data_IF_881065391846
#
_entry.id   IF_881065391846
#
_cell.length_a   1.000
_cell.length_b   1.000
_cell.length_c   1.000
_cell.angle_alpha   90.00
_cell.angle_beta   90.00
_cell.angle_gamma   90.00
#
_symmetry.space_group_name_H-M   'P 1'
#
loop_
_entity.id
_entity.type
_entity.pdbx_description
1 polymer ?
#
# COMPACT_ATOMS: atom_id res chain seq x y z
N UNK A 1 -15.20 -3.99 5.03
CA UNK A 1 -15.13 -3.96 3.21
C UNK A 1 -14.33 -5.00 2.79
N UNK A 2 -13.16 -5.06 3.39
CA UNK A 2 -11.61 -6.31 3.47
C UNK A 2 -12.15 -7.34 2.83
N UNK A 3 -13.40 -8.38 2.54
CA UNK A 3 -13.73 -8.75 2.24
C UNK A 3 -14.05 -9.30 0.21
N UNK A 4 -14.90 -7.79 0.49
CA UNK A 4 -15.40 -7.64 -0.87
C UNK A 4 -14.22 -6.90 -1.74
N UNK A 5 -13.04 -5.98 -1.42
CA UNK A 5 -11.95 -6.00 -2.02
C UNK A 5 -11.05 -7.33 -2.64
N UNK A 6 -11.50 -8.25 -1.32
CA UNK A 6 -10.35 -9.86 -1.89
C UNK A 6 -11.29 -10.52 -2.87
N UNK A 7 -12.76 -10.56 -2.35
CA UNK A 7 -13.60 -11.56 -3.69
C UNK A 7 -13.33 -10.68 -4.66
N UNK A 8 -13.98 -9.22 -5.31
CA UNK A 8 -13.74 -9.23 -6.33
C UNK A 8 -12.83 -8.97 -7.06
N UNK A 9 -11.44 -8.61 -6.33
CA UNK A 9 -10.25 -9.00 -7.14
C UNK A 9 -10.14 -9.91 -7.96
N UNK A 10 -10.01 -11.13 -7.10
CA UNK A 10 -10.31 -12.55 -7.23
C UNK A 10 -11.29 -12.90 -8.39
N UNK A 11 -12.21 -12.38 -8.53
CA UNK A 11 -13.34 -12.73 -9.60
C UNK A 11 -13.04 -11.52 -10.66
N UNK A 12 -12.68 -10.09 -10.77
CA UNK A 12 -11.54 -9.56 -11.61
C UNK A 12 -11.10 -10.90 -12.61
N UNK A 13 -9.84 -11.16 -11.71
CA UNK A 13 -8.28 -11.81 -12.24
C UNK A 13 -9.22 -13.27 -12.91
N UNK A 14 -10.26 -13.99 -12.43
CA UNK A 14 -10.94 -14.90 -13.38
C UNK A 14 -11.69 -14.35 -14.22
N UNK A 15 -11.81 -13.38 -14.95
CA UNK A 15 -12.80 -13.22 -15.60
C UNK A 15 -11.63 -12.01 -16.70
N UNK A 16 -10.54 -12.04 -17.11
CA UNK A 16 -9.72 -11.13 -17.51
C UNK A 16 -10.11 -9.57 -17.44
N UNK A 17 -10.16 -9.06 -16.11
CA UNK A 17 -10.37 -7.84 -15.45
C UNK A 17 -11.40 -7.24 -15.49
N UNK A 18 -12.49 -7.90 -16.08
CA UNK A 18 -14.25 -7.32 -16.02
C UNK A 18 -15.09 -8.56 -15.44
N UNK A 19 -16.05 -7.73 -14.99
CA UNK A 19 -17.19 -8.69 -14.63
C UNK A 19 -18.58 -7.74 -14.79
N UNK A 20 -19.03 -8.41 -15.22
CA UNK A 20 -20.88 -7.57 -15.12
C UNK A 20 -21.31 -7.20 -14.30
N UNK A 21 -22.28 -6.81 -14.08
CA UNK A 21 -23.11 -5.79 -13.18
C UNK A 21 -23.52 -6.96 -12.22
N UNK A 22 -24.46 -8.22 -12.75
CA UNK A 22 -24.96 -8.88 -12.11
C UNK A 22 -23.95 -9.31 -11.22
N UNK A 23 -22.36 -9.59 -11.13
CA UNK A 23 -21.42 -10.29 -10.77
C UNK A 23 -20.68 -9.46 -9.46
N UNK A 24 -21.03 -8.47 -10.25
CA UNK A 24 -20.44 -7.30 -8.64
C UNK A 24 -21.83 -7.18 -7.65
N UNK A 25 -23.06 -6.84 -8.02
CA UNK A 25 -24.01 -7.09 -7.22
C UNK A 25 -24.26 -8.03 -6.80
N UNK A 26 -24.34 -9.71 -6.98
CA UNK A 26 -23.97 -10.72 -6.05
C UNK A 26 -23.03 -10.78 -4.90
N UNK A 27 -21.69 -10.41 -5.68
CA UNK A 27 -20.36 -9.76 -4.79
C UNK A 27 -20.56 -9.28 -3.82
N UNK A 28 -21.22 -8.09 -3.68
CA UNK A 28 -21.35 -6.98 -2.77
C UNK A 28 -22.15 -7.61 -1.56
N UNK A 29 -23.48 -7.86 -2.37
CA UNK A 29 -24.44 -8.17 -1.54
C UNK A 29 -24.29 -9.60 -0.35
N UNK A 30 -23.51 -10.44 -0.92
CA UNK A 30 -22.64 -11.14 0.12
C UNK A 30 -22.19 -10.74 1.82
N UNK A 31 -21.71 -9.70 1.32
CA UNK A 31 -20.95 -8.71 2.34
C UNK A 31 -21.71 -7.68 2.84
N UNK A 32 -22.78 -7.19 2.30
CA UNK A 32 -23.40 -5.92 2.64
C UNK A 32 -25.08 -6.40 3.29
N UNK A 33 -25.13 -5.03 4.28
CA UNK A 33 -26.93 -5.41 4.85
C UNK A 33 -27.59 -5.08 4.04
N UNK A 34 -28.98 -5.58 4.06
CA UNK A 34 -30.14 -5.29 3.03
C UNK A 34 -29.95 -3.37 3.17
N UNK A 35 -28.91 -2.76 3.65
CA UNK A 35 -29.31 -1.34 3.97
C UNK A 35 -28.70 -0.95 2.64
N UNK A 36 -27.57 -0.99 2.18
CA UNK A 36 -26.73 -0.54 1.45
C UNK A 36 -26.88 -0.98 0.19
N UNK A 37 -27.53 -0.19 -0.89
CA UNK A 37 -27.36 -0.47 -2.04
C UNK A 37 -26.40 -0.59 -2.95
N UNK A 38 -26.18 -1.31 -3.82
CA UNK A 38 -24.73 -1.46 -4.57
C UNK A 38 -23.97 -0.50 -5.23
N UNK A 39 -25.00 0.73 -5.77
CA UNK A 39 -24.43 1.55 -6.32
C UNK A 39 -23.42 2.76 -5.22
N UNK A 40 -23.86 2.85 -4.01
CA UNK A 40 -23.63 3.10 -2.62
C UNK A 40 -22.11 2.41 -2.23
N UNK A 41 -22.00 1.19 -2.53
CA UNK A 41 -21.16 0.91 -2.04
C UNK A 41 -20.01 0.63 -3.34
N UNK A 42 -20.44 0.54 -4.27
CA UNK A 42 -19.42 1.40 -5.73
C UNK A 42 -18.91 2.21 -5.33
N UNK A 43 -19.20 3.65 -4.76
CA UNK A 43 -18.78 4.73 -4.55
C UNK A 43 -17.34 4.94 -2.96
N UNK A 44 -18.27 3.74 -2.06
CA UNK A 44 -17.03 3.76 -1.25
C UNK A 44 -16.06 2.76 -1.45
N UNK A 45 -15.53 1.91 -2.57
CA UNK A 45 -15.32 1.40 -3.17
C UNK A 45 -14.03 2.55 -3.18
N UNK A 46 -14.45 3.37 -4.41
CA UNK A 46 -13.55 3.71 -5.23
C UNK A 46 -12.79 5.08 -4.24
N UNK A 47 -13.72 5.48 -2.82
CA UNK A 47 -13.31 6.56 -2.51
C UNK A 47 -12.04 6.01 -1.82
N UNK A 48 -12.30 4.23 -1.19
CA UNK A 48 -11.11 3.62 -0.40
C UNK A 48 -10.04 3.48 -1.21
N UNK A 49 -9.45 4.05 -2.45
CA UNK A 49 -8.26 3.58 -2.96
C UNK A 49 -8.80 2.74 -4.02
N UNK A 50 -9.67 1.79 -4.22
CA UNK A 50 -10.13 0.56 -5.26
C UNK A 50 -10.03 0.95 -6.44
N UNK A 51 -9.28 0.34 -7.47
CA UNK A 51 -9.34 0.79 -8.56
C UNK A 51 -10.38 -0.08 -9.72
N UNK A 52 -11.55 -0.17 -8.86
CA UNK A 52 -12.74 -0.75 -9.89
C UNK A 52 -13.16 0.70 -10.27
N UNK A 53 -14.08 0.51 -11.83
CA UNK A 53 -14.23 1.71 -12.86
C UNK A 53 -15.72 0.94 -13.68
N UNK A 54 -16.66 1.52 -13.55
CA UNK A 54 -17.54 1.56 -14.40
C UNK A 54 -16.99 1.15 -15.85
N UNK A 55 -17.73 0.25 -16.85
CA UNK A 55 -17.15 -0.25 -18.11
C UNK A 55 -18.25 -1.16 -18.85
N UNK A 56 -18.58 -0.47 -20.01
CA UNK A 56 -19.77 -1.18 -20.93
C UNK A 56 -20.74 -1.16 -19.67
N UNK A 57 -21.61 -2.61 -19.67
CA UNK A 57 -22.49 -2.93 -18.88
C UNK A 57 -21.91 -3.60 -17.66
N UNK A 58 -21.05 -3.39 -17.18
CA UNK A 58 -20.53 -4.04 -16.17
C UNK A 58 -19.46 -3.06 -15.19
N UNK A 59 -18.15 -3.74 -14.25
CA UNK A 59 -16.97 -3.00 -14.22
C UNK A 59 -15.67 -3.45 -14.50
N UNK A 60 -14.45 -3.16 -14.38
CA UNK A 60 -13.16 -3.15 -14.55
C UNK A 60 -12.41 -2.91 -13.46
N UNK A 61 -11.25 -4.16 -13.52
CA UNK A 61 -9.94 -4.01 -12.47
C UNK A 61 -9.37 -2.73 -13.04
N UNK A 62 -8.85 -1.38 -12.94
CA UNK A 62 -8.34 -0.64 -13.87
C UNK A 62 -6.92 -1.40 -13.82
N UNK A 63 -6.33 -2.06 -12.84
CA UNK A 63 -4.70 -2.37 -12.63
C UNK A 63 -4.10 -3.58 -13.51
N UNK A 64 -5.69 -4.27 -13.92
CA UNK A 64 -5.47 -5.60 -14.76
C UNK A 64 -4.93 -5.01 -16.31
N UNK A 65 -5.44 -3.68 -16.25
CA UNK A 65 -5.26 -3.65 -18.13
C UNK A 65 -4.09 -1.94 -18.14
N UNK A 66 -3.70 -1.43 -16.66
CA UNK A 66 -2.66 -0.44 -16.89
C UNK A 66 -1.34 -0.81 -16.84
N UNK A 67 -0.59 -0.59 -17.37
CA UNK A 67 0.58 -0.43 -17.46
C UNK A 67 1.65 -0.73 -16.47
N UNK A 68 2.23 -1.51 -16.05
CA UNK A 68 2.68 -1.05 -14.51
C UNK A 68 3.79 0.28 -14.63
N UNK A 69 4.18 0.68 -15.51
CA UNK A 69 5.00 1.84 -15.40
C UNK A 69 3.93 3.10 -15.45
N UNK A 70 3.11 2.81 -15.91
CA UNK A 70 1.79 4.56 -16.24
C UNK A 70 1.09 4.53 -14.38
N UNK A 71 1.48 3.22 -14.06
CA UNK A 71 1.06 3.09 -12.66
C UNK A 71 1.75 4.11 -11.54
N UNK A 72 0.46 4.80 -10.75
CA UNK A 72 0.86 5.36 -8.99
C UNK A 72 1.22 4.54 -8.29
N UNK A 73 2.28 4.04 -7.80
CA UNK A 73 3.10 3.64 -6.45
C UNK A 73 2.75 4.71 -5.15
N UNK A 74 2.23 4.58 -3.90
CA UNK A 74 2.42 5.36 -3.07
C UNK A 74 3.31 4.30 -2.02
N UNK A 75 4.58 4.92 -2.20
CA UNK A 75 5.42 3.79 -1.29
C UNK A 75 5.22 4.49 0.70
N UNK A 76 5.27 3.44 1.39
CA UNK A 76 4.70 4.02 3.01
C UNK A 76 5.48 3.66 3.53
N UNK A 77 6.29 4.03 4.64
CA UNK A 77 6.63 3.50 6.33
C UNK A 77 5.95 4.55 7.00
N UNK A 78 6.30 4.15 8.33
CA UNK A 78 5.69 4.82 9.67
C UNK A 78 6.48 4.22 10.45
N UNK A 79 6.31 4.89 11.29
CA UNK A 79 7.11 5.07 12.95
C UNK A 79 6.05 4.75 13.95
N UNK A 80 6.28 4.24 14.98
CA UNK A 80 5.16 4.24 15.57
C UNK A 80 5.75 3.76 17.35
N UNK A 81 4.83 4.16 18.38
CA UNK A 81 5.02 4.22 19.75
C UNK A 81 5.30 2.53 20.24
N UNK A 82 5.18 1.95 19.25
CA UNK A 82 4.89 0.09 19.75
C UNK A 82 4.94 -0.81 18.76
N UNK A 83 4.53 -2.66 19.18
CA UNK A 83 4.74 -3.26 18.33
C UNK A 83 3.61 -3.70 17.39
N UNK A 84 2.10 -3.15 18.41
CA UNK A 84 1.31 -3.63 17.75
C UNK A 84 -0.51 -2.79 17.50
N UNK A 85 -1.05 -2.70 16.59
CA UNK A 85 -2.14 -1.56 16.18
C UNK A 85 -3.20 -1.57 17.20
N UNK A 86 -3.05 -2.81 18.11
CA UNK A 86 -4.01 -3.04 18.98
C UNK A 86 -4.11 -1.90 20.41
N UNK A 87 -2.45 -2.08 20.36
CA UNK A 87 -2.36 -1.16 22.19
C UNK A 87 -1.64 0.36 21.77
N UNK A 88 -1.13 0.33 20.47
CA UNK A 88 0.11 1.50 19.99
C UNK A 88 -0.59 2.53 18.95
N UNK A 89 -0.09 3.43 18.38
CA UNK A 89 -0.14 4.54 17.37
C UNK A 89 1.09 4.42 16.46
N UNK A 90 0.32 4.79 15.18
CA UNK A 90 1.20 5.80 14.21
C UNK A 90 1.77 7.27 14.92
N UNK A 91 3.20 7.49 14.96
CA UNK A 91 3.61 8.94 15.41
C UNK A 91 4.57 9.54 14.10
N UNK A 92 4.79 9.24 13.29
CA UNK A 92 5.49 9.81 11.90
C UNK A 92 4.92 8.76 10.98
N UNK A 93 4.82 9.24 9.59
CA UNK A 93 4.13 8.57 8.21
C UNK A 93 5.04 9.61 7.42
N UNK A 94 5.86 8.89 6.48
CA UNK A 94 6.86 9.59 5.27
C UNK A 94 6.06 8.42 4.02
N UNK A 95 5.97 8.86 3.04
CA UNK A 95 5.19 8.75 1.94
C UNK A 95 6.11 9.35 0.62
N UNK A 96 6.30 8.44 -0.50
CA UNK A 96 6.37 8.76 -1.50
C UNK A 96 5.42 8.44 -2.68
N UNK A 97 4.87 9.64 -3.80
CA UNK A 97 4.36 8.92 -4.67
C UNK A 97 5.36 9.04 -6.00
N UNK A 98 5.40 7.46 -6.56
CA UNK A 98 6.24 7.54 -7.79
C UNK A 98 5.70 6.75 -8.75
N UNK A 99 5.71 7.34 -10.04
CA UNK A 99 5.36 7.02 -11.62
C UNK A 99 6.14 7.13 -12.62
N UNK A 100 6.43 6.18 -13.08
CA UNK A 100 7.13 6.57 -14.62
C UNK A 100 8.84 6.13 -14.21
N UNK A 101 8.99 5.56 -12.66
CA UNK A 101 9.77 5.18 -12.13
C UNK A 101 10.77 5.96 -11.49
N UNK A 102 10.33 7.16 -11.58
CA UNK A 102 10.34 8.73 -10.80
C UNK A 102 9.85 8.81 -9.61
N UNK A 103 10.28 10.06 -8.64
CA UNK A 103 9.35 10.46 -7.25
C UNK A 103 8.36 11.69 -7.96
N UNK A 104 7.43 11.65 -8.17
CA UNK A 104 6.66 12.88 -8.62
C UNK A 104 5.66 13.56 -7.52
N UNK A 105 5.96 13.43 -5.94
CA UNK A 105 5.17 13.77 -5.10
C UNK A 105 6.04 13.04 -3.61
N UNK A 106 5.70 13.92 -2.52
CA UNK A 106 6.21 13.57 -1.06
C UNK A 106 5.28 13.97 -0.04
N UNK A 107 5.40 13.02 0.62
CA UNK A 107 4.32 13.48 1.95
C UNK A 107 4.86 12.55 3.76
N UNK A 108 5.74 13.69 4.27
CA UNK A 108 6.15 13.64 5.86
C UNK A 108 5.04 14.42 6.54
N UNK A 109 4.73 13.43 7.83
CA UNK A 109 4.22 13.98 9.21
C UNK A 109 4.18 13.50 10.27
N UNK A 110 4.78 14.22 11.00
CA UNK A 110 4.06 13.69 12.57
C UNK A 110 2.99 13.29 12.79
N UNK A 111 2.91 12.79 13.66
CA UNK A 111 1.52 12.05 14.14
C UNK A 111 1.16 12.59 15.80
N UNK A 112 0.31 13.32 16.45
CA UNK A 112 0.65 13.62 17.62
C UNK A 112 0.39 12.01 18.57
N UNK A 113 1.38 12.46 19.86
CA UNK A 113 1.24 11.34 20.78
C UNK A 113 1.51 11.84 21.90
N UNK A 114 0.95 11.41 23.28
CA UNK A 114 1.36 11.69 24.23
C UNK A 114 1.87 11.36 25.21
N UNK A 115 3.07 10.15 24.49
CA UNK A 115 4.09 9.40 25.06
C UNK A 115 4.65 8.43 24.16
N UNK A 116 5.53 8.44 24.43
CA UNK A 116 7.42 7.69 23.52
C UNK A 116 7.69 6.99 24.68
N UNK A 117 7.80 5.42 24.28
CA UNK A 117 8.47 4.74 25.48
C UNK A 117 10.09 4.95 24.76
N UNK A 118 10.80 4.74 25.84
CA UNK A 118 12.48 5.25 26.01
C UNK A 118 13.29 4.78 24.47
N UNK A 119 12.93 3.20 24.60
CA UNK A 119 13.13 2.56 23.61
C UNK A 119 13.21 2.49 22.04
N UNK A 120 11.83 3.23 21.98
CA UNK A 120 11.08 3.68 20.64
C UNK A 120 11.97 5.27 20.40
N UNK A 121 11.86 6.23 21.24
CA UNK A 121 12.98 7.23 20.75
C UNK A 121 14.64 7.28 20.71
N UNK A 122 14.60 6.16 21.19
CA UNK A 122 16.32 5.62 20.55
C UNK A 122 16.48 5.12 19.56
N UNK A 123 15.32 4.51 19.10
CA UNK A 123 15.20 3.83 18.17
C UNK A 123 15.26 4.71 16.45
N UNK A 124 14.45 5.66 16.94
CA UNK A 124 13.65 6.61 15.56
C UNK A 124 14.15 7.84 15.88
N UNK A 125 14.78 8.13 16.98
CA UNK A 125 15.48 9.57 17.18
C UNK A 125 14.06 11.10 17.60
N UNK A 126 13.00 10.36 17.67
CA UNK A 126 11.92 11.00 18.08
C UNK A 126 11.62 10.91 19.49
N UNK A 127 10.83 12.33 19.43
CA UNK A 127 10.86 12.47 21.29
C UNK A 127 9.81 13.10 21.28
N UNK A 128 9.00 12.96 22.69
CA UNK A 128 7.62 14.14 22.70
C UNK A 128 7.33 15.42 22.14
N UNK A 129 8.86 15.96 22.51
CA UNK A 129 9.29 17.27 22.32
C UNK A 129 8.57 17.74 20.27
N UNK A 130 9.13 16.91 19.82
CA UNK A 130 8.87 16.90 18.01
C UNK A 130 6.86 16.91 17.91
N UNK A 131 6.60 15.88 18.20
CA UNK A 131 5.17 16.09 18.69
C UNK A 131 4.59 17.04 18.84
N UNK A 132 4.83 18.20 19.55
CA UNK A 132 4.40 18.98 19.53
C UNK A 132 3.60 20.04 18.86
N UNK A 133 2.20 20.27 18.90
CA UNK A 133 1.50 20.52 17.31
C UNK A 133 1.50 20.10 16.72
N UNK A 134 2.46 18.52 16.45
CA UNK A 134 1.37 18.31 15.28
C UNK A 134 -0.12 17.45 14.97
N UNK A 135 -0.29 17.31 13.57
CA UNK A 135 -1.76 16.49 13.35
C UNK A 135 -1.92 15.89 14.50
N UNK A 136 -3.61 15.56 14.55
CA UNK A 136 -4.01 14.73 15.30
C UNK A 136 -4.07 13.57 14.17
N UNK A 137 -4.70 12.32 15.07
CA UNK A 137 -3.96 10.89 14.14
C UNK A 137 -5.31 11.09 13.41
N UNK A 138 -6.45 11.62 13.14
CA UNK A 138 -7.26 11.81 12.19
C UNK A 138 -7.28 12.87 10.81
N UNK A 139 -6.22 13.66 11.27
CA UNK A 139 -5.74 14.60 10.68
C UNK A 139 -4.92 14.27 9.41
N UNK A 140 -3.56 13.45 10.02
CA UNK A 140 -2.74 12.93 9.89
C UNK A 140 -2.98 11.56 8.58
N UNK A 141 -4.14 10.74 8.94
CA UNK A 141 -4.82 9.64 8.05
C UNK A 141 -5.47 10.59 7.11
N UNK A 142 -6.13 11.47 6.81
CA UNK A 142 -6.67 12.11 6.35
C UNK A 142 -6.23 12.70 5.24
N UNK A 143 -4.82 13.33 5.42
CA UNK A 143 -4.04 13.92 4.43
C UNK A 143 -3.18 12.42 3.80
N UNK A 144 -3.11 11.84 4.08
CA UNK A 144 -2.58 10.54 3.74
C UNK A 144 -3.48 9.80 2.68
N UNK A 145 -4.84 10.06 2.76
CA UNK A 145 -6.28 9.23 2.43
C UNK A 145 -6.04 9.71 0.71
N UNK A 146 -5.83 11.57 0.88
CA UNK A 146 -6.08 12.31 0.22
C UNK A 146 -5.07 12.54 -0.77
N UNK A 147 -3.72 12.59 0.02
CA UNK A 147 -2.31 11.61 -1.01
C UNK A 147 -2.10 10.22 -1.52
N UNK A 148 -2.70 9.60 -0.75
CA UNK A 148 -2.76 7.90 -1.48
C UNK A 148 -3.06 7.98 -3.41
N UNK A 149 -5.11 8.82 -2.56
CA UNK A 149 -5.94 8.52 -3.76
C UNK A 149 -6.02 6.94 -4.42
N UNK A 150 -6.46 6.49 -5.52
CA UNK A 150 -5.81 5.47 -6.28
C UNK A 150 -4.77 4.48 -6.22
N UNK A 151 -3.90 5.18 -5.95
CA UNK A 151 -2.42 4.68 -5.94
C UNK A 151 -2.39 3.40 -5.80
N UNK A 152 -1.25 2.40 -5.93
CA UNK A 152 -1.03 1.14 -4.95
C UNK A 152 -0.19 1.20 -3.75
N UNK A 153 -0.82 0.73 -2.85
CA UNK A 153 -0.13 1.25 -1.58
C UNK A 153 1.09 0.03 -1.26
N UNK A 154 2.63 0.98 -1.39
CA UNK A 154 3.73 -0.25 -1.17
C UNK A 154 4.55 -0.10 0.08
N UNK A 155 5.05 -1.02 0.57
CA UNK A 155 5.68 -1.07 2.09
C UNK A 155 6.63 -1.83 1.85
N UNK A 156 8.01 -2.08 2.77
CA UNK A 156 8.85 -2.62 3.27
C UNK A 156 8.92 -3.42 4.17
N UNK A 157 8.13 -4.76 3.70
CA UNK A 157 7.05 -5.56 4.59
C UNK A 157 5.64 -5.06 4.56
N UNK A 158 4.87 -4.77 3.93
CA UNK A 158 3.66 -4.33 3.40
C UNK A 158 2.48 -4.75 4.39
N UNK A 159 2.62 -5.66 5.29
CA UNK A 159 1.67 -6.37 6.45
C UNK A 159 1.88 -5.79 7.53
N UNK A 160 3.07 -4.82 7.83
CA UNK A 160 3.11 -4.19 9.07
C UNK A 160 2.71 -2.67 9.28
N UNK A 161 2.57 -1.55 7.92
CA UNK A 161 2.45 -0.77 7.88
C UNK A 161 0.86 -0.62 7.74
N UNK A 162 0.67 -1.39 6.39
CA UNK A 162 -0.80 -1.80 6.27
C UNK A 162 -1.51 -1.82 7.52
N UNK A 163 -1.27 -2.82 8.44
CA UNK A 163 -1.98 -3.12 9.94
C UNK A 163 -2.37 -2.01 10.66
N UNK A 164 -1.18 -1.12 10.73
CA UNK A 164 -1.09 -0.07 11.26
C UNK A 164 -2.21 0.94 10.82
N UNK A 165 -1.98 1.49 9.88
CA UNK A 165 -2.59 2.35 9.24
C UNK A 165 -3.96 1.70 8.78
N UNK A 166 -4.50 0.41 8.36
CA UNK A 166 -5.95 -0.13 8.22
C UNK A 166 -6.97 0.07 10.00
N UNK A 167 -5.85 -0.21 10.90
CA UNK A 167 -6.83 -0.53 12.23
C UNK A 167 -6.38 1.00 12.61
N UNK A 168 -5.95 1.82 12.33
CA UNK A 168 -6.24 3.88 12.39
C UNK A 168 -7.15 4.07 11.51
N UNK A 169 -7.14 3.96 10.28
CA UNK A 169 -8.58 4.41 9.48
C UNK A 169 -9.91 3.77 10.25
N UNK A 170 -9.69 2.68 10.51
CA UNK A 170 -10.95 1.99 11.33
C UNK A 170 -11.68 2.81 12.32
N UNK A 171 -10.37 3.00 13.55
CA UNK A 171 -10.82 3.21 14.78
C UNK A 171 -11.20 5.15 14.27
N UNK A 172 -11.08 6.02 13.43
CA UNK A 172 -11.32 7.20 13.18
C UNK A 172 -12.18 7.60 12.18
N UNK A 173 -13.19 6.36 11.48
CA UNK A 173 -14.25 6.05 10.84
C UNK A 173 -13.82 7.02 9.32
N UNK A 174 -12.57 6.76 9.26
CA UNK A 174 -11.87 6.91 7.39
C UNK A 174 -12.34 5.15 6.35
N UNK A 175 -12.75 4.76 6.55
CA UNK A 175 -13.25 3.58 5.58
C UNK A 175 -12.25 2.56 5.83
N UNK A 176 -12.48 1.58 5.36
CA UNK A 176 -10.91 0.41 5.36
C UNK A 176 -10.03 1.04 4.01
N UNK A 177 -8.91 0.67 3.90
CA UNK A 177 -8.05 1.09 2.67
C UNK A 177 -8.04 0.08 1.60
N UNK A 178 -8.55 0.57 0.61
CA UNK A 178 -9.26 -0.05 -0.60
C UNK A 178 -8.19 -0.03 -1.79
N UNK A 179 -6.92 0.32 -1.35
CA UNK A 179 -5.60 0.72 -2.30
C UNK A 179 -5.12 -0.72 -2.37
N UNK A 180 -4.70 -1.37 -3.49
CA UNK A 180 -4.27 -2.97 -3.86
C UNK A 180 -2.81 -2.80 -3.14
N UNK A 181 -2.27 -4.14 -2.36
CA UNK A 181 -0.93 -3.71 -1.86
C UNK A 181 0.22 -4.30 -2.43
N UNK A 182 1.63 -3.80 -2.45
CA UNK A 182 2.46 -4.41 -3.01
C UNK A 182 3.76 -4.61 -2.14
N UNK A 183 4.07 -5.36 -2.08
CA UNK A 183 5.59 -5.59 -0.99
C UNK A 183 6.57 -5.88 -1.53
N UNK A 184 8.20 -4.76 -0.90
CA UNK A 184 9.13 -4.81 -1.97
C UNK A 184 9.79 -5.79 -1.76
N UNK A 185 9.84 -6.48 -0.44
CA UNK A 185 10.78 -7.57 0.23
C UNK A 185 9.87 -9.01 -1.09
N UNK A 186 8.60 -8.89 -1.38
CA UNK A 186 8.06 -10.02 -1.90
C UNK A 186 8.79 -10.07 -3.63
N UNK A 187 8.86 -8.98 -4.35
CA UNK A 187 9.42 -8.31 -5.23
C UNK A 187 11.02 -8.46 -5.34
N UNK A 188 11.63 -7.91 -4.10
CA UNK A 188 13.30 -8.26 -3.98
C UNK A 188 13.53 -9.67 -4.12
N UNK A 189 12.70 -10.86 -3.28
CA UNK A 189 13.29 -11.83 -3.48
C UNK A 189 13.15 -12.82 -4.62
N UNK A 190 12.05 -12.38 -5.57
CA UNK A 190 11.43 -12.67 -6.93
C UNK A 190 12.48 -11.97 -8.24
N UNK A 191 13.52 -11.16 -7.62
CA UNK A 191 14.23 -10.61 -8.92
C UNK A 191 15.94 -10.39 -8.86
N UNK A 192 16.14 -10.40 -7.16
CA UNK A 192 17.26 -10.66 -7.41
C UNK A 192 17.38 -11.54 -6.18
N UNK A 193 19.16 -12.04 -5.87
CA UNK A 193 19.22 -13.25 -4.53
C UNK A 193 20.31 -12.31 -3.53
N UNK A 194 19.54 -12.46 -2.43
CA UNK A 194 20.02 -11.68 -1.41
C UNK A 194 20.22 -12.74 -0.13
N UNK A 195 21.19 -12.28 1.22
CA UNK A 195 21.38 -12.96 2.41
C UNK A 195 20.20 -12.84 3.07
N UNK A 196 19.79 -11.19 3.07
CA UNK A 196 18.44 -10.94 4.08
C UNK A 196 17.69 -9.83 2.60
N UNK A 197 16.99 -9.97 3.06
CA UNK A 197 15.81 -8.71 2.59
C UNK A 197 14.81 -7.28 3.46
N UNK A 198 15.84 -7.12 4.50
CA UNK A 198 15.37 -6.26 5.31
C UNK A 198 16.44 -5.22 4.79
N UNK A 199 15.28 -3.91 4.98
CA UNK A 199 15.61 -2.77 4.63
C UNK A 199 17.22 -2.17 4.74
N UNK A 200 17.70 -2.45 5.93
CA UNK A 200 18.87 -1.93 6.52
C UNK A 200 20.08 -2.43 5.56
N UNK A 201 20.14 -3.90 5.45
CA UNK A 201 21.17 -4.70 4.89
C UNK A 201 20.90 -4.57 3.12
N UNK A 202 19.47 -4.62 2.84
CA UNK A 202 19.64 -4.20 1.74
C UNK A 202 19.97 -3.08 1.13
N UNK A 203 19.58 -1.44 1.76
CA UNK A 203 19.97 -0.36 1.86
C UNK A 203 22.08 -0.47 1.64
N UNK A 204 22.50 -1.41 2.59
CA UNK A 204 23.91 -1.37 2.45
C UNK A 204 24.66 -2.12 1.68
N UNK A 205 23.80 -3.11 0.80
CA UNK A 205 24.25 -4.28 -0.03
C UNK A 205 23.78 -3.76 -1.26
N UNK A 206 22.70 -2.77 -1.69
CA UNK A 206 22.49 -2.40 -2.76
C UNK A 206 23.63 -0.56 -3.06
N UNK A 207 24.06 -0.63 -2.01
CA UNK A 207 25.00 1.24 -1.88
C UNK A 207 23.52 2.30 -1.98
N UNK A 208 22.54 2.06 -1.55
CA UNK A 208 21.46 2.67 -0.89
C UNK A 208 22.09 3.58 -0.29
N UNK A 209 22.00 4.84 -0.28
CA UNK A 209 22.57 6.20 0.45
C UNK A 209 21.01 7.17 0.81
N UNK A 210 20.11 7.29 2.44
CA UNK A 210 19.48 7.50 2.50
C UNK A 210 19.97 8.70 3.79
N UNK A 211 19.67 9.85 3.84
CA UNK A 211 20.40 10.60 4.72
C UNK A 211 19.86 10.30 6.46
N UNK A 212 18.91 9.30 6.34
CA UNK A 212 18.88 9.33 7.77
C UNK A 212 18.55 7.97 8.26
N UNK A 213 18.33 6.84 8.79
CA UNK A 213 17.45 5.59 9.01
C UNK A 213 16.86 5.74 9.89
N UNK A 214 15.61 5.34 9.97
CA UNK A 214 14.33 5.21 11.31
C UNK A 214 14.09 6.28 11.07
N UNK A 215 13.81 6.86 10.10
CA UNK A 215 12.56 8.30 9.77
C UNK A 215 12.06 7.42 8.68
N UNK A 216 10.54 7.79 8.79
CA UNK A 216 9.99 7.31 7.47
C UNK A 216 9.96 7.91 6.00
N UNK A 217 10.58 9.04 6.24
CA UNK A 217 10.47 9.66 4.87
C UNK A 217 11.72 8.57 4.13
N UNK A 218 12.90 8.64 4.61
CA UNK A 218 13.69 8.47 4.70
C UNK A 218 14.16 6.41 3.85
N UNK A 219 13.24 6.13 5.10
CA UNK A 219 12.58 4.21 4.86
C UNK A 219 11.86 4.41 3.48
N UNK A 220 10.68 5.14 3.42
CA UNK A 220 10.15 4.91 2.38
C UNK A 220 10.89 5.12 1.01
N UNK A 221 11.60 6.19 0.67
CA UNK A 221 12.69 6.46 -0.55
C UNK A 221 13.38 4.93 -0.75
N UNK A 222 14.39 4.52 0.84
CA UNK A 222 14.45 3.77 0.53
C UNK A 222 13.63 2.29 0.04
N UNK A 223 12.62 2.32 0.23
CA UNK A 223 12.09 0.84 -0.42
C UNK A 223 11.58 1.23 -1.85
N UNK A 224 11.36 2.53 -2.04
CA UNK A 224 11.54 3.20 -3.61
C UNK A 224 12.59 2.73 -4.57
N UNK A 225 13.90 2.84 -4.39
CA UNK A 225 15.19 2.42 -4.71
C UNK A 225 15.55 0.56 -4.66
N UNK A 226 14.77 0.21 -3.59
CA UNK A 226 14.94 -1.48 -3.78
C UNK A 226 13.64 -1.32 -5.00
N UNK A 227 12.59 -0.94 -4.24
CA UNK A 227 11.72 -1.32 -5.71
C UNK A 227 11.74 -0.97 -6.83
N UNK A 228 12.78 0.39 -7.68
CA UNK A 228 13.57 0.59 -8.85
C UNK A 228 14.10 -0.29 -8.95
N UNK A 229 15.10 -0.97 -8.23
CA UNK A 229 16.60 -1.87 -8.53
C UNK A 229 15.89 -3.15 -9.12
N UNK A 230 14.65 -3.61 -7.79
CA UNK A 230 13.74 -5.29 -8.34
C UNK A 230 13.02 -4.89 -9.47
N UNK A 231 12.55 -3.76 -10.44
CA UNK A 231 11.84 -3.61 -11.35
C UNK A 231 12.91 -3.87 -12.79
N UNK A 232 14.38 -3.55 -12.37
CA UNK A 232 14.73 -3.81 -13.67
C UNK A 232 15.48 -5.31 -14.37
N UNK A 233 14.80 -6.21 -13.19
CA UNK A 233 14.86 -7.73 -13.52
C UNK A 233 13.65 -8.01 -13.85
N UNK A 234 12.30 -7.84 -13.75
CA UNK A 234 10.96 -8.25 -13.87
C UNK A 234 10.97 -9.23 -15.67
N UNK A 235 10.51 -10.16 -15.99
CA UNK A 235 10.27 -10.57 -16.71
C UNK A 235 9.24 -9.50 -18.08
N UNK A 236 9.61 -9.54 -19.19
CA UNK A 236 8.84 -8.92 -20.60
C UNK A 236 7.49 -9.19 -20.38
N UNK A 237 7.08 -10.56 -19.79
CA UNK A 237 5.43 -11.13 -19.66
C UNK A 237 4.83 -9.86 -18.74
N UNK A 238 5.35 -9.53 -17.94
CA UNK A 238 4.69 -8.70 -16.69
C UNK A 238 4.99 -7.15 -17.33
N UNK A 239 3.54 -6.87 -18.05
CA UNK A 239 2.96 -5.75 -18.75
C UNK A 239 2.23 -4.69 -17.93
N UNK A 240 1.06 -5.50 -16.94
CA UNK A 240 0.34 -4.64 -16.08
C UNK A 240 0.56 -4.22 -14.85
N UNK A 241 -0.20 -3.69 -13.96
CA UNK A 241 0.33 -3.28 -12.57
C UNK A 241 -0.34 -4.69 -11.66
N UNK A 242 -1.42 -5.44 -12.14
CA UNK A 242 -2.22 -6.69 -11.90
C UNK A 242 -0.89 -7.66 -12.25
N UNK A 243 -0.42 -7.80 -13.02
CA UNK A 243 0.71 -8.74 -13.84
C UNK A 243 2.06 -8.95 -12.35
N UNK A 244 2.32 -7.54 -12.02
CA UNK A 244 3.68 -7.12 -11.20
C UNK A 244 3.31 -7.35 -9.91
N UNK A 245 2.05 -7.37 -9.56
CA UNK A 245 1.12 -7.92 -8.08
C UNK A 245 1.42 -9.37 -8.16
N UNK A 246 1.06 -9.97 -8.81
CA UNK A 246 0.43 -11.19 -9.11
C UNK A 246 2.46 -11.88 -9.08
N UNK A 247 3.01 -11.17 -9.75
CA UNK A 247 4.76 -12.05 -9.63
C UNK A 247 5.34 -11.89 -8.76
N UNK A 248 4.54 -10.85 -8.15
CA UNK A 248 5.96 -10.48 -6.84
C UNK A 248 5.28 -11.39 -5.51
N UNK A 249 3.91 -12.10 -5.08
CA UNK A 249 3.17 -12.75 -4.82
C UNK A 249 3.07 -14.25 -5.15
N UNK A 250 3.30 -14.74 -6.26
CA UNK A 250 3.37 -16.20 -6.60
C UNK A 250 4.47 -17.14 -6.17
N UNK A 251 3.76 -17.96 -5.54
CA UNK A 251 5.05 -19.08 -5.43
C UNK A 251 5.60 -19.97 -6.59
N UNK A 252 5.09 -19.47 -7.98
CA UNK A 252 5.56 -20.01 -9.33
C UNK A 252 6.62 -19.17 -9.65
N UNK A 253 7.54 -19.65 -10.13
CA UNK A 253 9.19 -18.78 -10.84
C UNK A 253 8.55 -18.57 -12.19
N UNK A 254 7.55 -19.16 -12.86
CA UNK A 254 7.38 -18.51 -13.97
C UNK A 254 5.62 -18.95 -14.20
N UNK A 255 4.72 -18.61 -15.16
CA UNK A 255 3.69 -18.46 -15.59
C UNK A 255 3.60 -19.60 -16.29
N UNK A 256 2.27 -20.73 -16.18
CA UNK A 256 2.41 -22.01 -16.97
C UNK A 256 1.66 -21.00 -18.41
N UNK A 257 2.11 -21.06 -19.65
CA UNK A 257 1.27 -20.63 -20.60
C UNK A 257 -0.01 -21.43 -20.68
N UNK A 258 -1.45 -20.79 -20.21
CA UNK A 258 -2.30 -21.40 -20.47
C UNK A 258 -3.01 -21.11 -21.87
#
# INVERSE_FOLDING_TARGET
>A
MQKIYDELTNQFRKNGGIISKKQYIYTVKKHTTLFEDSDTIFFLLQASGYPIIEYEDGYKLETYFRPYQEQKFCIIDIETNGSKPTNSQVIEIGAVMVQNGEVIDSFETFVECAFIPEFISKMTGIEEIDLIGAPSRKQALTMLREFMQDSIFVAHNVLFDYSFLSASFNRFGLGDIGNQRFCTINLAKRTFKSEKYGLAYLNESLGIDTATHHRAYSDALSAFFIMKKSLETVPNYVVTTDDLIQFSTSSRKERSKK
#
